data_IF_519146288522
#
_entry.id   IF_519146288522
#
_cell.length_a   1.000
_cell.length_b   1.000
_cell.length_c   1.000
_cell.angle_alpha   90.00
_cell.angle_beta   90.00
_cell.angle_gamma   90.00
#
_symmetry.space_group_name_H-M   'P 1'
#
loop_
_entity.id
_entity.type
_entity.pdbx_description
1 polymer ?
#
# COMPACT_ATOMS: atom_id res chain seq x y z
N UNK A 1 14.50 0.89 23.87
CA UNK A 1 14.81 1.47 22.63
C UNK A 1 15.64 1.86 21.88
N UNK A 2 16.05 2.47 20.72
CA UNK A 2 16.94 3.29 20.74
C UNK A 2 16.34 5.11 20.65
N UNK A 3 17.46 5.74 21.03
CA UNK A 3 17.40 6.87 21.35
C UNK A 3 16.74 7.70 20.07
N UNK A 4 17.11 6.88 18.89
CA UNK A 4 16.62 7.53 17.27
C UNK A 4 15.68 7.24 17.32
N UNK A 5 15.03 6.35 17.57
CA UNK A 5 13.68 5.43 17.63
C UNK A 5 12.32 6.81 18.00
N UNK A 6 12.83 7.10 19.22
CA UNK A 6 12.18 7.37 20.25
C UNK A 6 12.18 9.24 19.73
N UNK A 7 13.11 9.29 19.33
CA UNK A 7 13.37 11.46 19.16
C UNK A 7 12.88 11.20 17.39
N UNK A 8 12.76 10.88 16.75
CA UNK A 8 11.90 10.33 15.54
C UNK A 8 10.22 10.70 16.06
N UNK A 9 9.85 9.65 17.09
CA UNK A 9 8.58 9.94 17.42
C UNK A 9 7.92 11.23 18.04
N UNK A 10 9.58 11.76 19.05
CA UNK A 10 9.34 13.07 19.58
C UNK A 10 8.86 14.03 17.93
N UNK A 11 9.94 14.01 17.13
CA UNK A 11 9.47 15.32 16.31
C UNK A 11 8.34 15.07 15.30
N UNK A 12 7.72 13.59 14.81
CA UNK A 12 6.86 13.71 14.57
C UNK A 12 5.52 14.70 14.78
N UNK A 13 5.42 14.29 16.32
CA UNK A 13 4.40 14.67 17.26
C UNK A 13 4.42 16.03 17.20
N UNK A 14 5.82 16.56 16.98
CA UNK A 14 6.01 18.12 17.40
C UNK A 14 6.71 18.67 15.74
N UNK A 15 5.84 18.46 14.37
CA UNK A 15 6.43 18.34 13.17
C UNK A 15 6.17 19.91 12.90
N UNK A 16 6.92 20.81 12.42
CA UNK A 16 7.19 22.28 12.24
C UNK A 16 7.20 22.77 13.51
N UNK A 17 7.50 22.20 14.69
CA UNK A 17 7.56 23.07 16.08
C UNK A 17 9.06 22.39 16.39
N UNK A 18 10.10 24.04 16.84
CA UNK A 18 11.06 23.86 17.61
C UNK A 18 11.23 23.36 18.45
N UNK A 19 12.15 21.80 18.56
CA UNK A 19 12.39 21.54 20.33
C UNK A 19 13.44 22.00 20.78
N UNK A 20 14.01 22.04 22.11
CA UNK A 20 15.22 22.40 22.08
C UNK A 20 15.85 21.35 22.81
N UNK A 21 17.29 21.03 22.32
CA UNK A 21 18.22 19.92 22.63
C UNK A 21 18.41 19.31 24.23
N UNK A 22 17.85 20.53 24.87
CA UNK A 22 17.67 20.30 26.62
C UNK A 22 16.63 19.67 27.05
N UNK A 23 15.26 20.24 26.32
CA UNK A 23 13.76 19.55 26.51
C UNK A 23 14.06 17.72 25.96
N UNK A 24 14.18 18.26 24.80
CA UNK A 24 14.65 16.63 24.24
C UNK A 24 15.56 15.54 24.98
N UNK A 25 16.60 15.73 25.41
CA UNK A 25 17.65 15.17 26.25
C UNK A 25 16.54 15.02 27.84
N UNK A 26 15.95 16.01 28.03
CA UNK A 26 15.31 15.01 29.60
C UNK A 26 13.61 14.46 29.15
N UNK A 27 13.09 14.72 28.52
CA UNK A 27 12.12 13.68 27.62
C UNK A 27 12.53 12.36 27.40
N UNK A 28 13.51 12.30 26.87
CA UNK A 28 14.40 10.84 26.40
C UNK A 28 14.92 10.34 27.46
N UNK A 29 15.46 10.77 28.57
CA UNK A 29 16.29 10.17 29.49
C UNK A 29 17.59 10.36 28.94
N UNK A 30 18.51 11.11 28.05
CA UNK A 30 19.75 11.29 27.40
C UNK A 30 20.38 12.07 27.79
N UNK A 31 21.72 12.44 27.01
CA UNK A 31 22.13 13.28 26.82
C UNK A 31 22.23 14.55 25.78
N UNK A 32 22.65 15.62 25.90
CA UNK A 32 22.29 16.84 24.47
C UNK A 32 23.23 16.53 23.46
N UNK A 33 24.10 15.60 24.47
CA UNK A 33 25.27 15.00 23.13
C UNK A 33 24.63 13.86 21.76
N UNK A 34 23.91 12.74 22.82
CA UNK A 34 23.23 12.26 22.26
C UNK A 34 22.08 12.19 21.51
N UNK A 35 21.70 13.60 21.80
CA UNK A 35 20.36 13.72 21.22
C UNK A 35 21.24 14.88 19.78
N UNK A 36 22.54 15.13 19.74
CA UNK A 36 23.22 15.76 18.59
C UNK A 36 23.17 14.15 17.91
N UNK A 37 24.35 13.49 18.03
CA UNK A 37 24.65 12.26 17.71
C UNK A 37 23.13 11.53 17.10
N UNK A 38 22.16 11.24 17.41
CA UNK A 38 21.14 10.51 16.83
C UNK A 38 20.13 11.73 16.06
N UNK A 39 19.85 13.04 16.38
CA UNK A 39 19.83 14.13 15.20
C UNK A 39 20.55 14.18 13.86
N UNK A 40 21.78 14.05 13.92
CA UNK A 40 23.05 13.47 12.85
C UNK A 40 22.24 12.19 12.02
N UNK A 41 22.34 11.28 12.99
CA UNK A 41 22.21 10.16 12.24
C UNK A 41 20.17 9.82 11.63
N UNK A 42 19.59 10.67 12.27
CA UNK A 42 18.22 10.83 11.12
C UNK A 42 18.19 11.34 10.14
N UNK A 43 19.48 12.97 9.52
CA UNK A 43 19.79 13.85 8.67
C UNK A 43 20.01 12.92 7.82
N UNK A 44 21.07 12.12 8.29
CA UNK A 44 22.25 11.03 7.11
C UNK A 44 20.80 10.03 6.57
N UNK A 45 19.96 9.76 7.27
CA UNK A 45 18.82 8.65 6.90
C UNK A 45 17.80 10.06 5.93
N UNK A 46 17.88 11.26 5.89
CA UNK A 46 17.14 11.82 5.28
C UNK A 46 16.20 12.55 5.58
N UNK A 47 15.80 12.79 6.73
CA UNK A 47 15.19 13.84 7.64
C UNK A 47 15.32 14.86 7.44
N UNK A 48 14.94 16.48 7.06
CA UNK A 48 15.50 17.42 6.92
C UNK A 48 14.92 17.65 8.40
N UNK A 49 15.53 17.57 9.47
CA UNK A 49 15.78 18.19 10.93
C UNK A 49 16.89 19.90 10.58
N UNK A 50 15.90 20.65 11.27
CA UNK A 50 16.90 22.16 11.05
C UNK A 50 17.54 22.09 12.37
N UNK A 51 18.37 22.86 12.37
CA UNK A 51 18.93 22.90 13.28
C UNK A 51 19.24 24.58 13.90
N UNK A 52 18.61 25.30 15.01
CA UNK A 52 18.49 26.65 15.06
C UNK A 52 19.35 26.76 16.56
N UNK A 53 20.35 27.72 16.46
CA UNK A 53 21.08 28.57 17.84
C UNK A 53 20.08 28.73 18.49
N UNK A 54 19.87 28.40 19.87
CA UNK A 54 18.69 29.02 21.03
C UNK A 54 17.63 28.52 20.43
N UNK A 55 17.15 28.02 19.46
CA UNK A 55 15.72 27.45 18.99
C UNK A 55 15.97 26.06 19.00
N UNK A 56 16.62 25.19 18.92
CA UNK A 56 16.98 23.82 19.11
C UNK A 56 16.46 23.22 17.52
N UNK A 57 15.77 21.99 17.73
CA UNK A 57 15.84 21.30 16.44
C UNK A 57 14.57 21.05 15.97
N UNK A 58 13.97 21.08 14.74
CA UNK A 58 12.80 20.97 14.10
C UNK A 58 12.91 20.11 12.81
N UNK A 59 12.14 19.09 12.73
CA UNK A 59 11.47 18.35 11.86
C UNK A 59 10.72 18.91 10.57
N UNK A 60 11.49 19.81 9.77
CA UNK A 60 11.14 20.62 8.20
C UNK A 60 10.92 18.81 7.31
N UNK A 61 9.92 19.47 6.46
CA UNK A 61 10.20 18.90 4.79
C UNK A 61 8.89 18.11 5.40
N UNK A 62 7.74 18.30 4.18
CA UNK A 62 6.38 18.10 4.43
C UNK A 62 6.14 16.54 4.52
N UNK A 63 7.16 15.53 3.96
CA UNK A 63 6.23 14.49 4.09
C UNK A 63 7.34 13.33 3.43
N UNK A 64 7.99 13.06 4.94
CA UNK A 64 8.96 12.09 4.90
C UNK A 64 8.56 10.58 5.51
N UNK A 65 8.80 9.58 5.45
CA UNK A 65 7.53 8.26 5.58
C UNK A 65 8.74 7.69 6.84
N UNK A 66 7.98 7.75 7.58
CA UNK A 66 8.66 7.10 9.28
C UNK A 66 7.91 6.06 10.10
N UNK A 67 7.93 5.17 10.40
CA UNK A 67 7.45 4.10 11.29
C UNK A 67 6.40 5.01 12.30
N UNK A 68 7.06 6.15 13.23
CA UNK A 68 5.99 7.28 14.02
C UNK A 68 5.57 8.25 13.09
N UNK A 69 5.67 8.48 11.96
CA UNK A 69 4.44 9.14 11.04
C UNK A 69 3.42 8.70 10.83
N UNK A 70 3.21 7.29 10.59
CA UNK A 70 2.47 6.32 9.69
C UNK A 70 1.83 6.47 11.19
N UNK A 71 2.22 5.47 12.41
CA UNK A 71 1.54 5.15 13.52
C UNK A 71 0.64 6.31 13.89
N UNK A 72 0.97 7.52 14.23
CA UNK A 72 -0.19 9.14 14.02
C UNK A 72 -1.44 7.98 13.65
N UNK A 73 -1.94 7.55 12.31
CA UNK A 73 -3.14 7.81 11.79
C UNK A 73 -3.53 6.44 11.51
N UNK A 74 -2.83 5.09 12.59
CA UNK A 74 -3.23 3.82 13.00
C UNK A 74 -4.32 3.56 13.65
N UNK A 75 -5.70 3.02 13.85
CA UNK A 75 -6.23 2.98 14.70
C UNK A 75 -5.58 1.88 15.63
N UNK A 76 -5.71 2.43 16.72
CA UNK A 76 -5.41 1.41 17.94
C UNK A 76 -5.51 -0.14 18.02
N UNK A 77 -6.59 -0.41 17.20
CA UNK A 77 -6.70 -1.94 17.58
C UNK A 77 -5.88 -2.88 15.77
N UNK A 78 -5.08 -2.33 15.12
CA UNK A 78 -4.64 -2.67 13.78
C UNK A 78 -3.65 -3.92 14.05
N UNK A 79 -2.93 -3.55 15.09
CA UNK A 79 -1.67 -4.63 15.27
C UNK A 79 -0.46 -4.61 15.03
N UNK A 80 -0.48 -3.47 13.87
CA UNK A 80 0.61 -3.63 12.74
C UNK A 80 1.68 -3.41 13.37
N UNK A 81 2.69 -4.10 12.51
CA UNK A 81 4.14 -3.85 13.30
C UNK A 81 5.45 -3.35 12.22
N UNK A 82 5.73 -2.21 12.33
CA UNK A 82 5.99 -1.53 11.21
C UNK A 82 7.50 -1.62 10.53
N UNK A 83 8.04 -1.77 9.86
CA UNK A 83 9.50 -1.57 9.37
C UNK A 83 9.40 -0.37 8.26
N UNK A 84 9.77 0.74 8.25
CA UNK A 84 9.44 1.30 7.30
C UNK A 84 11.54 1.70 6.67
N UNK A 85 11.54 1.33 5.05
CA UNK A 85 12.60 1.69 4.55
C UNK A 85 12.77 3.16 3.90
N UNK A 86 13.46 3.96 3.64
CA UNK A 86 14.10 5.15 2.51
C UNK A 86 13.88 4.22 1.28
N UNK A 87 14.65 2.82 0.89
CA UNK A 87 14.68 2.45 -0.12
C UNK A 87 14.90 0.68 -0.13
N UNK A 88 14.55 -0.16 -0.73
CA UNK A 88 14.35 -1.65 -0.65
C UNK A 88 14.45 -1.85 -1.90
N UNK A 89 14.73 -3.56 -2.20
CA UNK A 89 14.58 -4.03 -3.84
C UNK A 89 12.75 -4.12 -3.93
N UNK A 90 12.89 -4.64 -2.98
CA UNK A 90 10.65 -4.82 -3.05
C UNK A 90 10.47 -5.26 -1.78
N UNK A 91 9.54 -4.34 -1.47
CA UNK A 91 8.80 -4.81 0.35
C UNK A 91 7.73 -6.16 0.27
N UNK A 92 7.47 -6.63 -0.53
CA UNK A 92 7.13 -7.89 -0.91
C UNK A 92 8.42 -9.22 -0.32
N UNK A 93 9.51 -9.58 -1.29
CA UNK A 93 10.72 -9.54 -0.83
C UNK A 93 11.08 -9.75 0.09
N UNK A 94 11.09 -8.97 1.18
CA UNK A 94 11.67 -8.44 2.54
C UNK A 94 10.94 -9.10 3.51
N UNK A 95 9.34 -9.15 3.07
CA UNK A 95 8.47 -9.41 3.63
C UNK A 95 8.13 -10.99 3.79
N UNK A 96 8.47 -11.60 2.70
CA UNK A 96 8.83 -12.94 2.78
C UNK A 96 9.92 -13.67 3.27
N UNK A 97 10.69 -12.66 3.47
CA UNK A 97 12.41 -13.26 3.71
C UNK A 97 11.74 -13.04 5.54
N UNK A 98 11.08 -12.48 6.01
CA UNK A 98 10.84 -12.17 7.27
C UNK A 98 10.01 -13.01 7.53
N UNK A 99 8.93 -14.22 6.53
CA UNK A 99 7.97 -14.57 7.08
C UNK A 99 8.26 -15.88 7.66
N UNK A 100 9.49 -16.29 6.43
CA UNK A 100 10.11 -17.48 6.13
C UNK A 100 11.07 -17.60 7.74
N UNK A 101 11.50 -16.43 8.48
CA UNK A 101 11.81 -16.43 9.57
C UNK A 101 11.21 -16.63 10.96
N UNK A 102 9.75 -16.69 10.57
CA UNK A 102 9.07 -16.82 11.53
C UNK A 102 8.36 -15.19 11.93
N UNK A 103 8.48 -14.12 11.08
CA UNK A 103 7.58 -13.29 11.78
C UNK A 103 6.08 -13.79 11.80
N UNK A 104 5.92 -12.52 12.87
CA UNK A 104 3.83 -12.71 13.14
C UNK A 104 3.26 -11.86 12.13
N UNK A 105 2.07 -12.21 12.10
CA UNK A 105 0.88 -11.38 11.46
C UNK A 105 0.95 -10.17 11.76
N UNK A 106 0.52 -9.27 10.56
CA UNK A 106 0.41 -7.73 10.65
C UNK A 106 1.98 -6.85 11.21
N UNK A 107 2.65 -8.05 10.63
CA UNK A 107 4.33 -7.24 10.39
C UNK A 107 4.25 -6.63 8.60
N UNK A 108 4.45 -5.11 9.12
CA UNK A 108 4.85 -4.44 7.64
C UNK A 108 5.46 -4.02 7.00
N UNK A 109 5.79 -4.02 5.97
CA UNK A 109 7.17 -3.13 5.71
C UNK A 109 6.72 -2.60 4.91
N UNK A 110 6.81 -1.11 4.74
CA UNK A 110 6.75 -0.15 4.25
C UNK A 110 8.01 0.41 3.14
N UNK A 111 8.26 1.32 1.91
CA UNK A 111 9.34 1.78 1.66
C UNK A 111 9.15 3.18 0.74
N UNK A 112 10.02 4.28 0.87
CA UNK A 112 9.54 5.23 -0.05
C UNK A 112 10.21 5.08 -1.53
N UNK A 113 11.14 3.87 -1.27
CA UNK A 113 11.52 3.81 -2.97
C UNK A 113 11.37 2.23 -3.37
N UNK A 114 11.09 1.36 -4.58
CA UNK A 114 11.70 0.04 -4.52
C UNK A 114 12.77 0.20 -6.10
N UNK A 115 13.83 -0.53 -6.15
CA UNK A 115 14.80 -0.82 -6.91
C UNK A 115 14.01 -1.78 -8.05
N UNK A 116 13.63 -3.20 -7.67
CA UNK A 116 12.85 -4.13 -7.93
C UNK A 116 11.11 -4.05 -7.58
N UNK A 117 10.63 -3.06 -7.94
CA UNK A 117 8.98 -3.25 -7.80
C UNK A 117 8.44 -4.15 -8.50
N UNK A 118 7.81 -5.30 -7.92
CA UNK A 118 6.95 -6.42 -9.04
C UNK A 118 5.25 -5.92 -8.74
N UNK A 119 4.87 -6.40 -10.19
CA UNK A 119 3.48 -6.39 -10.47
C UNK A 119 3.42 -8.20 -10.89
N UNK A 120 2.02 -8.41 -10.90
CA UNK A 120 1.14 -9.70 -11.02
C UNK A 120 2.03 -9.62 -12.51
N UNK A 121 1.76 -11.11 -12.62
CA UNK A 121 2.35 -11.94 -14.19
C UNK A 121 4.10 -11.19 -14.55
N UNK A 122 4.65 -11.25 -13.55
CA UNK A 122 6.03 -10.86 -13.84
C UNK A 122 6.31 -9.34 -14.32
N UNK A 123 5.38 -8.52 -14.57
CA UNK A 123 5.90 -7.35 -14.97
C UNK A 123 6.60 -6.47 -13.53
N UNK A 124 7.42 -5.28 -14.02
CA UNK A 124 7.67 -4.50 -13.02
C UNK A 124 6.32 -3.59 -12.36
N UNK A 125 6.95 -3.06 -11.32
CA UNK A 125 6.51 -1.91 -10.63
C UNK A 125 6.62 -0.83 -10.41
N UNK A 126 6.91 0.49 -10.91
CA UNK A 126 7.70 1.62 -11.62
C UNK A 126 7.46 2.28 -10.11
N UNK A 127 8.57 2.52 -9.39
CA UNK A 127 8.66 2.41 -7.62
C UNK A 127 9.51 3.87 -7.06
N UNK A 128 9.23 4.62 -8.02
CA UNK A 128 10.58 6.09 -8.00
C UNK A 128 10.73 6.60 -6.21
N UNK A 129 11.77 6.80 -5.83
CA UNK A 129 11.52 7.89 -4.89
C UNK A 129 10.54 9.15 -4.36
N UNK A 130 10.53 9.27 -3.30
CA UNK A 130 9.63 10.22 -2.66
C UNK A 130 8.60 11.00 -3.12
N UNK A 131 8.13 10.11 -4.24
CA UNK A 131 6.71 10.04 -4.86
C UNK A 131 5.66 9.07 -4.86
N UNK A 132 5.83 7.63 -4.49
CA UNK A 132 4.86 6.71 -4.11
C UNK A 132 5.22 6.41 -2.54
N UNK A 133 4.46 5.51 -2.57
CA UNK A 133 3.63 4.38 -0.92
C UNK A 133 3.68 3.12 -1.34
N UNK A 134 5.21 2.26 -0.77
CA UNK A 134 4.93 0.67 -1.27
C UNK A 134 5.10 0.52 0.27
N UNK A 135 4.15 -0.80 0.42
CA UNK A 135 3.95 -1.56 1.58
C UNK A 135 3.45 -3.28 1.30
N UNK A 136 4.09 -3.38 2.26
CA UNK A 136 3.53 -5.31 1.85
C UNK A 136 2.97 -5.50 3.36
N UNK A 137 1.93 -6.54 3.93
CA UNK A 137 1.72 -6.80 5.35
C UNK A 137 1.77 -8.29 4.80
N UNK A 138 2.18 -8.95 6.06
CA UNK A 138 1.97 -10.20 6.22
C UNK A 138 0.90 -10.47 7.08
N UNK A 139 0.13 -11.94 6.58
CA UNK A 139 -0.80 -12.45 7.05
C UNK A 139 -0.34 -14.19 7.09
N UNK A 140 -1.72 -14.79 8.10
CA UNK A 140 -1.64 -15.85 8.45
C UNK A 140 -2.95 -16.40 8.36
N UNK A 141 -4.32 -16.83 7.02
CA UNK A 141 -5.16 -17.05 7.43
C UNK A 141 -5.56 -18.84 7.11
N UNK A 142 -6.36 -18.55 7.65
CA UNK A 142 -6.78 -20.48 7.29
C UNK A 142 -7.61 -19.97 6.12
N UNK A 143 -7.42 -20.20 4.72
CA UNK A 143 -8.14 -20.42 3.73
C UNK A 143 -7.33 -21.06 2.71
N UNK A 144 -8.26 -21.28 1.60
CA UNK A 144 -7.62 -21.84 0.48
C UNK A 144 -7.22 -20.74 -0.77
N UNK A 145 -6.48 -21.48 -1.53
CA UNK A 145 -5.82 -21.29 -2.71
C UNK A 145 -6.57 -19.62 -3.19
N UNK A 146 -7.89 -20.70 -3.65
CA UNK A 146 -9.02 -19.68 -4.33
C UNK A 146 -9.34 -18.82 -3.96
N UNK A 147 -9.39 -18.84 -2.46
CA UNK A 147 -9.63 -17.86 -1.59
C UNK A 147 -8.67 -16.29 -1.21
N UNK A 148 -7.75 -16.55 -1.41
CA UNK A 148 -6.82 -15.55 -1.64
C UNK A 148 -6.92 -14.19 -2.20
N UNK A 149 -7.50 -14.29 -3.58
CA UNK A 149 -8.35 -13.25 -4.17
C UNK A 149 -8.99 -12.29 -3.41
N UNK A 150 -9.57 -12.44 -2.24
CA UNK A 150 -10.57 -11.74 -1.42
C UNK A 150 -9.51 -10.90 -0.47
N UNK A 151 -8.51 -11.37 -0.55
CA UNK A 151 -7.33 -10.30 0.60
C UNK A 151 -7.18 -9.25 -0.52
N UNK A 152 -6.92 -9.34 -1.68
CA UNK A 152 -6.31 -8.70 -2.90
C UNK A 152 -7.88 -7.23 -3.13
N UNK A 153 -8.93 -8.12 -3.11
CA UNK A 153 -10.03 -7.19 -3.30
C UNK A 153 -10.34 -6.26 -2.16
N UNK A 154 -10.34 -6.99 -0.69
CA UNK A 154 -10.27 -6.15 0.69
C UNK A 154 -9.10 -5.30 0.78
N UNK A 155 -7.93 -5.53 0.23
CA UNK A 155 -7.22 -4.31 0.27
C UNK A 155 -7.17 -3.10 -0.92
N UNK A 156 -7.61 -3.72 -2.27
CA UNK A 156 -8.25 -2.45 -3.11
C UNK A 156 -9.64 -1.26 -2.77
N UNK A 157 -10.23 -2.27 -1.93
CA UNK A 157 -11.54 -1.42 -1.39
C UNK A 157 -10.40 -0.47 0.00
N UNK A 158 -9.53 -1.10 0.65
CA UNK A 158 -8.43 -0.11 1.58
C UNK A 158 -7.89 1.31 1.08
N UNK A 159 -7.59 0.59 -0.06
CA UNK A 159 -7.03 1.82 -1.03
C UNK A 159 -7.44 2.88 -1.42
N UNK A 160 -9.01 1.91 -2.40
CA UNK A 160 -10.08 3.29 -2.94
C UNK A 160 -10.06 4.37 -1.70
N UNK A 161 -10.93 3.97 -0.69
CA UNK A 161 -11.15 4.51 0.63
C UNK A 161 -10.23 5.54 1.15
N UNK A 162 -8.94 5.13 1.03
CA UNK A 162 -7.94 5.40 1.76
C UNK A 162 -7.46 7.12 0.33
N UNK A 163 -7.91 6.41 -0.28
CA UNK A 163 -7.46 7.45 -1.70
C UNK A 163 -8.84 8.58 -1.61
N UNK A 164 -9.44 8.13 -1.84
CA UNK A 164 -11.01 9.06 -1.42
C UNK A 164 -11.09 10.06 -0.60
N UNK A 165 -10.55 9.82 0.62
CA UNK A 165 -10.81 10.88 2.28
C UNK A 165 -9.22 11.55 2.14
N UNK A 166 -8.43 11.16 1.05
CA UNK A 166 -7.01 12.31 0.89
C UNK A 166 -7.39 13.17 0.14
N UNK A 167 -7.95 12.58 -0.83
CA UNK A 167 -8.08 13.59 -2.37
C UNK A 167 -9.13 14.15 -2.38
N UNK A 168 -10.37 13.55 -1.89
CA UNK A 168 -11.89 14.25 -2.24
C UNK A 168 -12.47 14.13 -3.60
N UNK A 169 -11.72 12.85 -4.32
CA UNK A 169 -12.19 12.47 -5.66
C UNK A 169 -11.93 11.04 -5.34
N UNK A 170 -13.38 10.54 -6.26
CA UNK A 170 -13.54 9.34 -6.33
C UNK A 170 -12.78 8.23 -7.24
N UNK A 171 -12.08 7.30 -6.29
CA UNK A 171 -11.62 6.06 -7.05
C UNK A 171 -12.70 4.63 -7.38
N UNK A 172 -11.71 4.60 -8.08
CA UNK A 172 -12.77 2.97 -9.16
C UNK A 172 -11.54 1.62 -8.89
N UNK A 173 -12.14 0.57 -9.07
CA UNK A 173 -11.45 -0.21 -9.39
C UNK A 173 -11.57 -1.12 -10.09
N UNK A 174 -10.71 -1.45 -11.11
CA UNK A 174 -10.55 -2.45 -12.07
C UNK A 174 -10.22 -4.06 -11.47
N UNK A 175 -11.34 -4.87 -11.94
CA UNK A 175 -10.96 -5.90 -11.58
C UNK A 175 -9.45 -6.80 -11.61
N UNK A 176 -8.95 -7.19 -11.13
CA UNK A 176 -9.16 -7.93 -9.61
C UNK A 176 -8.28 -6.74 -8.64
N UNK A 177 -7.32 -6.25 -8.78
CA UNK A 177 -6.40 -5.70 -8.21
C UNK A 177 -5.88 -4.18 -8.37
N UNK A 178 -6.26 -3.35 -9.14
CA UNK A 178 -5.79 -1.93 -10.10
C UNK A 178 -7.19 -1.17 -9.28
N UNK A 179 -6.78 0.17 -8.51
CA UNK A 179 -7.00 1.16 -8.21
C UNK A 179 -6.88 2.00 -9.33
N UNK A 180 -7.80 3.10 -9.54
CA UNK A 180 -8.04 3.69 -10.88
C UNK A 180 -8.54 5.34 -10.15
N UNK A 181 -8.37 6.32 -10.33
CA UNK A 181 -8.45 7.72 -10.30
C UNK A 181 -8.50 8.87 -11.72
N UNK A 182 -9.45 9.41 -12.04
CA UNK A 182 -9.70 9.80 -13.15
C UNK A 182 -9.18 9.17 -14.48
N UNK A 183 -9.79 7.61 -14.01
CA UNK A 183 -9.25 6.73 -15.54
C UNK A 183 -7.99 6.39 -15.85
N UNK A 184 -7.32 7.00 -14.56
CA UNK A 184 -5.57 6.54 -14.70
C UNK A 184 -5.32 5.38 -13.77
N UNK A 185 -4.26 4.33 -13.41
CA UNK A 185 -4.21 3.64 -12.71
C UNK A 185 -3.61 4.72 -11.44
N UNK A 186 -3.75 4.29 -10.19
CA UNK A 186 -2.79 4.71 -9.19
C UNK A 186 -2.58 4.10 -8.26
N UNK A 187 -3.04 2.73 -8.13
CA UNK A 187 -2.18 1.97 -6.92
C UNK A 187 -2.67 0.17 -7.69
N UNK A 188 -1.26 -0.66 -7.29
CA UNK A 188 -1.49 -1.95 -7.93
C UNK A 188 -1.35 -2.86 -7.21
N UNK A 189 -2.17 -4.05 -6.60
CA UNK A 189 -1.94 -4.64 -5.56
C UNK A 189 -1.62 -5.88 -6.14
N UNK A 190 -0.32 -6.53 -5.09
CA UNK A 190 -0.04 -8.13 -5.70
C UNK A 190 0.29 -8.94 -4.60
N UNK A 191 -0.71 -9.48 -4.08
CA UNK A 191 -0.93 -11.41 -3.30
C UNK A 191 -0.41 -12.12 -3.49
N UNK A 192 1.13 -12.35 -2.95
CA UNK A 192 1.35 -13.78 -2.57
C UNK A 192 1.48 -14.48 -1.84
N UNK A 193 1.17 -15.65 -2.28
CA UNK A 193 1.30 -17.22 -1.31
C UNK A 193 1.87 -17.57 -1.00
N UNK A 194 1.72 -18.50 0.03
CA UNK A 194 2.93 -19.50 0.57
C UNK A 194 2.08 -20.49 0.83
N UNK A 195 1.89 -21.54 0.63
CA UNK A 195 1.25 -23.07 0.51
C UNK A 195 1.76 -24.53 1.72
N UNK A 196 1.38 -24.62 2.57
CA UNK A 196 1.13 -26.10 3.44
C UNK A 196 1.28 -26.69 2.70
N UNK A 197 1.85 -28.11 2.39
CA UNK A 197 1.12 -29.37 1.97
C UNK A 197 0.70 -30.18 2.77
N UNK A 198 1.14 -30.10 4.36
CA UNK A 198 0.34 -30.51 5.09
C UNK A 198 -0.93 -29.81 5.83
N UNK A 199 -1.48 -29.03 5.47
CA UNK A 199 -2.30 -28.52 5.71
C UNK A 199 -3.55 -28.32 4.66
N UNK A 200 -2.79 -28.72 3.61
CA UNK A 200 -3.66 -28.42 2.19
C UNK A 200 -4.16 -27.02 2.39
N UNK A 201 -3.71 -25.60 3.14
CA UNK A 201 -3.93 -24.49 2.83
C UNK A 201 -3.07 -23.36 2.63
N UNK A 202 -3.16 -21.96 3.32
CA UNK A 202 -1.93 -21.19 3.10
C UNK A 202 -1.25 -21.21 4.68
N UNK A 203 -0.13 -21.54 4.04
CA UNK A 203 1.14 -21.08 5.03
C UNK A 203 0.73 -19.32 5.53
N UNK A 204 0.88 -18.78 4.70
CA UNK A 204 0.72 -17.55 4.67
C UNK A 204 0.86 -16.44 3.31
N UNK A 205 0.36 -15.22 3.82
CA UNK A 205 0.23 -14.62 2.29
C UNK A 205 0.92 -13.00 2.45
N UNK A 206 1.73 -12.73 1.81
CA UNK A 206 2.21 -11.28 1.51
C UNK A 206 1.28 -10.48 0.49
N UNK A 207 0.53 -9.25 1.48
CA UNK A 207 -0.15 -8.47 0.29
C UNK A 207 0.87 -7.02 0.22
N UNK A 208 1.54 -7.07 -0.98
CA UNK A 208 1.95 -5.96 -1.32
C UNK A 208 0.99 -4.98 -2.07
N UNK A 209 1.14 -3.44 -1.99
CA UNK A 209 0.15 -2.24 -2.30
C UNK A 209 1.49 -1.39 -2.72
N UNK A 210 1.17 -1.28 -3.88
CA UNK A 210 2.00 0.02 -4.60
C UNK A 210 0.94 1.04 -4.84
N UNK A 211 1.23 2.29 -4.61
CA UNK A 211 0.89 3.32 -4.71
C UNK A 211 0.92 4.75 -5.16
N UNK A 212 0.85 5.00 -6.38
CA UNK A 212 1.24 6.48 -6.86
C UNK A 212 0.87 7.66 -6.18
N UNK A 213 1.45 8.18 -4.77
CA UNK A 213 0.58 8.87 -4.41
C UNK A 213 0.87 10.65 -4.95
N UNK A 214 1.88 10.97 -5.61
CA UNK A 214 2.22 11.85 -6.44
C UNK A 214 2.75 11.60 -7.64
N UNK A 215 2.58 12.11 -8.98
CA UNK A 215 3.77 12.11 -10.39
C UNK A 215 5.25 12.70 -9.79
N UNK A 216 5.89 11.73 -10.34
CA UNK A 216 7.13 11.79 -10.29
C UNK A 216 8.15 13.01 -10.76
N UNK A 217 8.81 13.82 -10.49
CA UNK A 217 9.21 14.69 -11.26
C UNK A 217 9.88 14.42 -12.69
N UNK A 218 9.37 15.11 -13.74
CA UNK A 218 9.67 14.33 -15.51
C UNK A 218 8.66 13.67 -15.92
N UNK A 219 7.85 13.02 -14.86
CA UNK A 219 6.58 12.36 -14.92
C UNK A 219 6.50 10.65 -15.31
N UNK A 220 5.81 10.31 -15.64
CA UNK A 220 5.51 8.92 -15.54
C UNK A 220 6.81 8.23 -16.72
N UNK A 221 7.21 7.21 -17.28
CA UNK A 221 8.06 6.61 -17.88
C UNK A 221 7.25 6.56 -19.25
N UNK A 222 7.54 6.64 -20.49
CA UNK A 222 6.82 6.66 -21.90
C UNK A 222 5.62 5.49 -21.80
N UNK A 223 5.82 4.19 -21.52
CA UNK A 223 5.62 3.33 -21.40
C UNK A 223 4.22 3.20 -20.77
N UNK A 224 4.02 3.72 -19.93
CA UNK A 224 2.77 3.98 -18.72
C UNK A 224 2.49 5.54 -18.98
N UNK A 225 2.98 6.32 -19.15
CA UNK A 225 2.04 7.69 -19.22
C UNK A 225 0.83 7.79 -19.30
N UNK A 226 0.27 7.23 -20.47
CA UNK A 226 -0.91 6.96 -20.69
C UNK A 226 -2.09 6.35 -19.87
N UNK A 227 -1.16 5.68 -18.96
CA UNK A 227 -2.28 4.49 -18.25
C UNK A 227 -1.94 4.95 -16.39
N UNK A 228 -0.92 5.58 -16.18
CA UNK A 228 -0.52 5.85 -14.97
C UNK A 228 -0.84 7.06 -14.61
N UNK A 229 -1.16 7.55 -13.58
CA UNK A 229 -1.66 8.20 -12.55
C UNK A 229 -1.45 8.36 -10.97
N UNK A 230 -2.03 9.67 -10.20
CA UNK A 230 -1.09 9.86 -8.81
C UNK A 230 -2.80 10.27 -8.54
N UNK A 231 -2.73 9.95 -7.00
CA UNK A 231 -3.52 10.29 -6.18
C UNK A 231 -3.77 11.60 -5.73
N UNK A 232 -2.77 12.34 -5.81
CA UNK A 232 -2.81 13.82 -5.68
C UNK A 232 -1.74 14.97 -6.91
N UNK A 233 -2.36 15.33 -7.61
CA UNK A 233 -1.21 16.62 -8.06
C UNK A 233 -0.09 17.50 -7.57
N UNK A 234 -0.12 17.59 -6.25
CA UNK A 234 0.77 18.44 -5.29
C UNK A 234 1.43 17.53 -4.21
N UNK A 235 1.98 18.38 -3.53
CA UNK A 235 2.38 17.27 -2.17
C UNK A 235 1.78 18.37 -0.78
N UNK A 236 1.19 17.10 -0.28
CA UNK A 236 0.99 17.54 1.12
C UNK A 236 1.41 17.31 2.26
N UNK A 237 1.49 17.87 3.08
CA UNK A 237 2.06 17.87 4.34
C UNK A 237 1.95 16.37 4.58
N UNK A 238 2.69 15.42 5.13
CA UNK A 238 2.54 13.87 6.03
C UNK A 238 1.45 13.34 5.70
N UNK A 239 0.64 13.26 4.13
CA UNK A 239 0.02 12.79 3.25
C UNK A 239 0.89 11.21 3.17
N UNK A 240 1.67 10.83 2.73
CA UNK A 240 2.18 9.47 3.07
C UNK A 240 2.25 8.78 3.66
N UNK A 241 2.49 9.35 5.29
CA UNK A 241 2.28 9.01 6.42
C UNK A 241 0.60 8.49 6.42
N UNK A 242 0.22 9.40 6.47
CA UNK A 242 -1.40 9.78 6.47
C UNK A 242 -1.97 8.29 5.56
N UNK A 243 -1.80 8.08 4.42
CA UNK A 243 -2.29 7.49 3.48
C UNK A 243 -1.82 5.69 3.91
N UNK A 244 -0.72 5.82 4.12
CA UNK A 244 -0.24 4.16 4.98
C UNK A 244 -0.58 3.67 6.03
N UNK A 245 -1.36 4.99 6.90
CA UNK A 245 -2.01 4.14 8.43
C UNK A 245 -3.52 4.43 8.26
N UNK A 246 -4.01 5.04 6.77
CA UNK A 246 -5.40 4.60 6.51
C UNK A 246 -5.40 3.16 5.89
N UNK A 247 -4.80 2.82 5.14
CA UNK A 247 -4.61 1.74 3.68
C UNK A 247 -4.63 0.73 5.21
N UNK A 248 -3.36 0.44 6.16
CA UNK A 248 -2.85 -0.51 7.17
C UNK A 248 -3.99 -0.62 7.93
N UNK A 249 -5.29 0.42 8.44
CA UNK A 249 -5.89 0.11 9.19
C UNK A 249 -7.43 -0.59 8.45
N UNK A 250 -7.46 0.30 7.49
CA UNK A 250 -9.18 -0.24 7.01
C UNK A 250 -8.78 -1.31 6.18
N UNK A 251 -7.39 -1.93 5.74
CA UNK A 251 -7.07 -3.44 5.26
C UNK A 251 -7.12 -4.44 6.67
N UNK A 252 -6.78 -4.43 7.21
CA UNK A 252 -6.46 -5.02 8.35
C UNK A 252 -7.84 -4.96 9.35
N UNK A 253 -8.77 -4.14 9.21
CA UNK A 253 -10.05 -4.10 9.31
C UNK A 253 -10.85 -5.54 9.05
N UNK A 254 -10.82 -4.64 7.79
CA UNK A 254 -11.66 -5.52 6.28
C UNK A 254 -11.07 -7.25 6.49
N UNK A 255 -9.84 -7.58 7.12
CA UNK A 255 -8.68 -8.59 6.89
C UNK A 255 -9.54 -9.77 7.84
N UNK A 256 -10.03 -9.19 8.91
CA UNK A 256 -10.47 -9.50 9.94
C UNK A 256 -11.85 -10.10 10.11
N UNK A 257 -12.77 -9.14 9.47
CA UNK A 257 -13.73 -8.92 8.78
C UNK A 257 -13.80 -9.49 7.93
N UNK A 258 -13.15 -10.61 7.04
CA UNK A 258 -13.15 -11.20 5.64
C UNK A 258 -14.85 -12.28 5.68
N UNK A 259 -14.74 -12.84 6.41
CA UNK A 259 -15.80 -14.03 6.40
C UNK A 259 -17.14 -13.08 6.79
N UNK A 260 -17.33 -12.10 6.75
CA UNK A 260 -18.55 -11.15 6.83
C UNK A 260 -18.61 -10.85 5.23
N UNK A 261 -18.07 -10.62 4.44
CA UNK A 261 -18.15 -9.50 3.36
C UNK A 261 -18.37 -8.13 3.60
N UNK A 262 -17.66 -7.52 4.37
CA UNK A 262 -17.93 -6.23 4.59
C UNK A 262 -17.35 -5.59 3.67
N UNK A 263 -16.05 -5.80 3.29
CA UNK A 263 -15.74 -5.28 1.96
C UNK A 263 -16.45 -5.21 0.75
N UNK A 264 -17.34 -6.02 0.22
CA UNK A 264 -17.36 -6.19 -0.74
C UNK A 264 -18.41 -5.47 -1.52
N UNK A 265 -19.42 -4.88 -1.16
CA UNK A 265 -20.38 -3.69 -1.57
C UNK A 265 -19.48 -2.54 -1.76
N UNK A 266 -18.42 -2.80 -0.86
CA UNK A 266 -17.47 -1.15 -1.51
C UNK A 266 -16.44 -1.64 -2.43
N UNK A 267 -16.49 -2.99 -2.65
CA UNK A 267 -15.83 -3.33 -4.36
C UNK A 267 -16.04 -3.05 -5.32
N UNK A 268 -17.88 -3.95 -5.11
CA UNK A 268 -19.08 -3.73 -6.79
C UNK A 268 -19.05 -2.40 -6.68
N UNK A 269 -19.23 -1.08 -5.71
CA UNK A 269 -19.83 -0.35 -5.79
C UNK A 269 -18.97 0.42 -6.73
N UNK A 270 -17.42 0.46 -7.05
CA UNK A 270 -16.17 0.88 -7.51
C UNK A 270 -15.74 0.10 -8.79
N UNK A 271 -16.33 -0.89 -9.14
CA UNK A 271 -16.07 -1.97 -9.89
C UNK A 271 -16.52 -1.26 -11.65
N UNK A 272 -15.22 -0.79 -12.18
CA UNK A 272 -15.72 -0.29 -13.41
C UNK A 272 -15.79 -1.10 -14.58
N UNK A 273 -16.50 -0.66 -15.80
CA UNK A 273 -16.82 -1.73 -16.96
C UNK A 273 -18.33 -2.06 -16.67
N UNK A 274 -18.56 -2.42 -15.57
CA UNK A 274 -19.98 -3.26 -14.98
C UNK A 274 -21.01 -2.62 -16.29
N UNK A 275 -21.77 -4.12 -16.95
CA UNK A 275 -22.62 -4.05 -18.09
C UNK A 275 -22.08 -3.16 -19.66
N UNK A 276 -20.35 -3.19 -19.32
CA UNK A 276 -19.64 -2.72 -21.01
C UNK A 276 -19.24 -4.09 -21.22
N UNK A 277 -18.88 -4.33 -22.39
CA UNK A 277 -18.03 -4.96 -22.97
C UNK A 277 -16.63 -5.06 -23.15
N UNK A 278 -15.87 -6.24 -22.68
CA UNK A 278 -14.68 -6.28 -22.52
C UNK A 278 -13.85 -7.55 -23.03
N UNK A 279 -12.75 -7.54 -23.21
CA UNK A 279 -12.02 -8.59 -23.84
C UNK A 279 -11.06 -9.45 -22.69
N UNK A 280 -11.40 -10.34 -22.35
CA UNK A 280 -11.05 -11.44 -21.44
C UNK A 280 -9.21 -12.32 -21.98
N UNK A 281 -8.25 -12.02 -21.55
CA UNK A 281 -7.07 -11.70 -21.91
C UNK A 281 -6.18 -12.94 -21.06
N UNK A 282 -5.86 -14.37 -21.83
CA UNK A 282 -5.33 -15.33 -21.09
C UNK A 282 -4.11 -15.71 -21.86
N UNK A 283 -2.83 -15.44 -21.71
CA UNK A 283 -2.34 -15.50 -22.35
C UNK A 283 -1.97 -14.54 -23.96
N UNK A 284 -1.99 -15.52 -25.27
CA UNK A 284 -2.13 -14.85 -26.47
C UNK A 284 -4.07 -14.95 -26.19
N UNK A 285 -4.62 -15.57 -25.95
CA UNK A 285 -5.96 -15.93 -26.45
C UNK A 285 -6.58 -14.43 -25.83
N UNK A 286 -7.63 -13.72 -26.99
CA UNK A 286 -8.40 -12.88 -26.76
C UNK A 286 -9.82 -12.95 -27.16
N UNK A 287 -10.93 -12.81 -26.09
CA UNK A 287 -12.21 -13.72 -25.79
C UNK A 287 -13.21 -12.32 -25.84
N UNK A 288 -14.29 -11.80 -26.38
CA UNK A 288 -14.81 -11.02 -25.59
C UNK A 288 -16.05 -11.66 -24.63
N UNK A 289 -16.27 -10.47 -24.02
CA UNK A 289 -17.67 -10.85 -23.25
C UNK A 289 -17.97 -9.69 -22.70
N UNK A 290 -19.22 -9.29 -21.99
CA UNK A 290 -19.85 -8.61 -21.57
C UNK A 290 -19.54 -8.71 -19.30
N UNK A 291 -19.12 -7.44 -18.97
CA UNK A 291 -18.86 -7.69 -17.31
C UNK A 291 -20.32 -7.74 -16.99
N UNK A 292 -20.19 -8.43 -16.19
CA UNK A 292 -21.91 -8.40 -15.15
C UNK A 292 -21.80 -7.87 -13.63
N UNK A 293 -20.73 -8.45 -13.39
CA UNK A 293 -20.61 -8.26 -11.82
C UNK A 293 -18.95 -8.79 -11.10
N UNK A 294 -18.74 -8.83 -9.76
CA UNK A 294 -17.83 -9.89 -9.59
C UNK A 294 -19.15 -10.86 -8.26
N UNK A 295 -18.69 -12.12 -8.18
CA UNK A 295 -19.44 -12.90 -6.94
C UNK A 295 -18.90 -12.71 -5.80
N UNK A 296 -19.52 -13.51 -4.77
CA UNK A 296 -19.35 -13.63 -3.19
C UNK A 296 -17.60 -13.88 -3.29
N UNK A 297 -17.35 -15.08 -4.07
CA UNK A 297 -16.49 -15.09 -3.99
C UNK A 297 -14.72 -14.55 -4.87
N UNK A 298 -14.99 -13.15 -5.02
CA UNK A 298 -14.40 -12.29 -6.06
C UNK A 298 -14.02 -12.80 -7.34
N UNK A 299 -14.95 -13.77 -8.00
CA UNK A 299 -14.60 -14.15 -9.49
C UNK A 299 -15.31 -12.74 -10.24
N UNK A 300 -15.24 -12.67 -11.26
CA UNK A 300 -15.77 -12.19 -12.47
C UNK A 300 -16.54 -12.71 -13.34
N UNK A 301 -17.90 -11.94 -12.80
CA UNK A 301 -19.03 -12.40 -13.43
C UNK A 301 -19.28 -11.86 -14.89
N UNK A 302 -18.95 -13.15 -15.85
CA UNK A 302 -19.16 -12.28 -17.16
C UNK A 302 -20.33 -13.14 -17.82
N UNK A 303 -20.94 -12.65 -19.24
CA UNK A 303 -21.77 -12.48 -20.54
C UNK A 303 -21.00 -13.32 -21.28
N UNK A 304 -21.05 -14.24 -22.46
CA UNK A 304 -20.54 -14.79 -23.72
C UNK A 304 -21.47 -14.04 -24.93
N UNK A 305 -20.56 -13.90 -25.90
CA UNK A 305 -21.87 -13.73 -26.81
C UNK A 305 -23.10 -14.39 -27.44
N UNK A 306 -22.71 -16.14 -27.18
CA UNK A 306 -23.97 -16.81 -27.12
C UNK A 306 -24.97 -16.64 -25.98
N UNK A 307 -24.50 -15.85 -25.03
CA UNK A 307 -25.63 -15.74 -23.92
C UNK A 307 -25.34 -16.25 -23.02
N UNK A 308 -24.32 -17.32 -22.74
CA UNK A 308 -23.96 -17.95 -21.27
C UNK A 308 -23.17 -17.22 -20.62
N UNK A 309 -23.58 -17.41 -19.24
CA UNK A 309 -23.26 -17.25 -18.32
C UNK A 309 -22.28 -17.68 -17.45
N UNK A 310 -20.71 -16.98 -17.14
CA UNK A 310 -19.54 -17.81 -16.25
C UNK A 310 -19.05 -16.74 -15.31
N UNK A 311 -18.60 -17.48 -14.54
CA UNK A 311 -17.74 -16.73 -13.60
C UNK A 311 -16.18 -17.42 -13.42
N UNK A 312 -14.96 -15.84 -13.18
CA UNK A 312 -13.81 -16.02 -14.03
C UNK A 312 -13.31 -15.88 -12.70
N UNK A 313 -12.23 -16.90 -12.62
CA UNK A 313 -11.16 -16.65 -11.64
C UNK A 313 -9.81 -15.96 -11.90
N UNK A 314 -8.98 -15.17 -10.99
CA UNK A 314 -8.13 -14.02 -11.50
C UNK A 314 -7.06 -14.92 -11.93
N UNK A 315 -6.58 -15.99 -11.95
CA UNK A 315 -5.33 -16.11 -11.65
C UNK A 315 -4.27 -15.81 -13.13
N UNK A 316 -4.64 -16.01 -14.52
CA UNK A 316 -4.18 -15.66 -15.42
C UNK A 316 -4.49 -14.86 -16.32
N UNK A 317 -5.84 -14.43 -15.88
CA UNK A 317 -6.65 -13.37 -16.66
C UNK A 317 -6.67 -12.00 -16.33
N UNK A 318 -6.28 -11.28 -17.49
CA UNK A 318 -6.49 -9.54 -17.31
C UNK A 318 -7.40 -9.31 -18.64
N UNK A 319 -7.79 -7.94 -18.12
CA UNK A 319 -9.25 -7.58 -18.93
C UNK A 319 -8.99 -6.39 -19.31
N UNK A 320 -9.50 -5.90 -20.20
CA UNK A 320 -9.14 -4.65 -21.24
C UNK A 320 -11.01 -4.16 -21.97
N UNK A 321 -11.22 -2.85 -21.91
CA UNK A 321 -12.39 -2.45 -22.21
C UNK A 321 -12.52 -2.72 -23.66
N UNK A 322 -13.24 -2.85 -24.10
CA UNK A 322 -13.29 -3.31 -25.81
C UNK A 322 -13.77 -1.61 -26.06
N UNK A 323 -13.61 -1.39 -27.21
CA UNK A 323 -13.29 0.06 -27.90
C UNK A 323 -14.73 -0.64 -29.02
#
# INVERSE_FOLDING_TARGET
MAVKDELIGLFERNRGKYLSGADIAQQLGCTRGGVWKAVKNLQSEGYNISAVTNRGYCLDGADVLSAAGIEKYLTSECGAKLTVYKETDSTNTRLRELAANGAAEGTTVVAGMQTNGRGRLGRSFFSPSDTGLYLSILLRPEMTAADAVRITTAAAVAVAEAAEEVSGRQADIKWVNDVYMESRKICGILTEASFSLESGGLDYAVCGIGINVYEPEGGFPEEIRGIAGAVLSEPIEDVRNRMAGLVISKFLRYYRELSEDTFLDGYRSRLIWRGEEINLIRGSEVSPAKLIDVDERCRLLIERPDGTRDSISSGEISIRRRK
#
